data_IF_273434699873
#
_entry.id   IF_273434699873
#
_cell.length_a   1.000
_cell.length_b   1.000
_cell.length_c   1.000
_cell.angle_alpha   90.00
_cell.angle_beta   90.00
_cell.angle_gamma   90.00
#
_symmetry.space_group_name_H-M   'P 1'
#
loop_
_entity.id
_entity.type
_entity.pdbx_description
1 polymer ?
#
# COMPACT_ATOMS: atom_id res chain seq x y z
N UNK A 1 1.73 9.12 -13.53
CA UNK A 1 0.69 8.67 -13.11
C UNK A 1 0.91 7.51 -11.67
N UNK A 2 0.22 8.07 -10.47
CA UNK A 2 0.39 7.48 -9.27
C UNK A 2 -0.99 6.91 -8.96
N UNK A 3 -0.92 5.28 -8.50
CA UNK A 3 -1.95 4.56 -7.67
C UNK A 3 -1.66 4.24 -6.40
N UNK A 4 -2.80 4.70 -5.80
CA UNK A 4 -2.76 5.01 -4.52
C UNK A 4 -3.88 3.09 -3.85
N UNK A 5 -3.31 2.56 -3.28
CA UNK A 5 -3.51 1.49 -2.67
C UNK A 5 -3.97 1.06 -1.34
N UNK A 6 -5.02 1.28 -0.92
CA UNK A 6 -5.61 1.04 0.43
C UNK A 6 -5.33 0.18 1.37
N UNK A 7 -5.25 0.03 2.39
CA UNK A 7 -5.10 -1.37 3.65
C UNK A 7 -6.61 -1.77 4.15
N UNK A 8 -6.65 -2.84 4.61
CA UNK A 8 -7.69 -3.84 5.25
C UNK A 8 -8.82 -2.82 5.29
N UNK A 9 -10.29 -3.02 5.07
CA UNK A 9 -10.68 -2.58 5.67
C UNK A 9 -11.43 -0.89 5.23
N UNK A 10 -10.27 -0.48 4.57
CA UNK A 10 -10.18 0.18 4.15
C UNK A 10 -10.95 0.96 3.01
N UNK A 11 -11.09 2.55 2.62
CA UNK A 11 -11.31 2.90 0.95
C UNK A 11 -9.97 3.79 -0.06
N UNK A 12 -10.67 4.19 -0.90
CA UNK A 12 -10.22 5.30 -1.72
C UNK A 12 -10.37 6.53 -1.18
N UNK A 13 -11.36 7.00 -0.34
CA UNK A 13 -11.25 7.86 0.59
C UNK A 13 -10.25 8.14 2.17
N UNK A 14 -9.34 7.09 2.13
CA UNK A 14 -9.31 7.29 3.45
C UNK A 14 -8.07 8.48 3.46
N UNK A 15 -7.42 8.90 4.95
CA UNK A 15 -7.11 10.38 4.85
C UNK A 15 -5.74 10.24 3.81
N UNK A 16 -4.79 9.70 3.93
CA UNK A 16 -3.65 9.45 2.69
C UNK A 16 -3.98 9.84 1.92
N UNK A 17 -4.95 8.95 1.37
CA UNK A 17 -5.40 9.11 -0.02
C UNK A 17 -5.39 10.88 -0.53
N UNK A 18 -6.47 11.14 0.47
CA UNK A 18 -6.97 12.47 -0.03
C UNK A 18 -5.66 13.53 0.17
N UNK A 19 -4.71 13.31 1.12
CA UNK A 19 -3.31 13.70 1.28
C UNK A 19 -2.52 14.21 -0.22
N UNK A 20 -2.47 12.89 -0.49
CA UNK A 20 -1.74 12.95 -1.83
C UNK A 20 -2.40 13.52 -3.12
N UNK A 21 -3.88 12.95 -3.17
CA UNK A 21 -4.45 13.97 -4.16
C UNK A 21 -4.54 14.93 -3.90
N UNK A 22 -5.16 15.74 -2.87
CA UNK A 22 -5.03 17.36 -2.49
C UNK A 22 -3.28 17.91 -3.10
N UNK A 23 -2.16 17.10 -2.51
CA UNK A 23 -1.04 17.25 -2.91
C UNK A 23 -0.78 17.58 -4.41
N UNK A 24 -1.38 16.78 -5.42
CA UNK A 24 -1.17 16.76 -6.52
C UNK A 24 -2.06 17.54 -7.45
N UNK A 25 -3.40 17.94 -7.21
CA UNK A 25 -4.15 19.15 -7.35
C UNK A 25 -3.16 20.32 -7.25
N UNK A 26 -2.79 20.56 -5.64
CA UNK A 26 -2.00 22.01 -5.90
C UNK A 26 -0.73 21.89 -6.70
N UNK A 27 -0.31 20.66 -7.14
CA UNK A 27 1.09 21.02 -8.36
C UNK A 27 0.06 21.11 -9.49
N UNK A 28 -1.15 21.41 -10.36
CA UNK A 28 -1.44 21.11 -11.19
C UNK A 28 -1.43 19.52 -11.92
N UNK A 29 -1.62 18.58 -11.03
CA UNK A 29 -1.43 17.27 -11.57
C UNK A 29 -2.39 16.88 -11.07
N UNK A 30 -4.05 16.49 -10.74
CA UNK A 30 -4.53 15.77 -10.24
C UNK A 30 -4.81 14.90 -10.62
N UNK A 31 -5.20 14.95 -12.17
CA UNK A 31 -5.40 14.20 -13.17
C UNK A 31 -4.57 12.66 -12.95
N UNK A 32 -3.21 12.68 -12.60
CA UNK A 32 -2.27 12.16 -12.71
C UNK A 32 -2.56 10.49 -11.18
N UNK A 33 -3.44 11.32 -10.46
CA UNK A 33 -4.00 10.71 -9.80
C UNK A 33 -4.89 9.77 -9.81
N UNK A 34 -5.06 8.11 -9.03
CA UNK A 34 -6.02 7.19 -8.81
C UNK A 34 -5.91 6.29 -7.76
N UNK A 35 -7.16 6.10 -6.76
CA UNK A 35 -7.40 5.17 -5.86
C UNK A 35 -8.00 4.26 -6.22
N UNK A 36 -7.92 3.03 -6.49
CA UNK A 36 -9.28 2.00 -6.94
C UNK A 36 -9.67 1.76 -5.36
N UNK A 37 -11.28 1.11 -5.79
CA UNK A 37 -11.55 0.15 -4.98
C UNK A 37 -10.79 -1.00 -4.59
N UNK A 38 -10.31 -1.61 -3.43
CA UNK A 38 -9.60 -2.85 -3.80
C UNK A 38 -10.87 -3.93 -3.01
N UNK A 39 -11.46 -4.80 -3.86
CA UNK A 39 -11.99 -5.73 -3.58
C UNK A 39 -11.56 -6.74 -2.45
N UNK A 40 -12.75 -6.80 -1.05
CA UNK A 40 -12.25 -8.29 -0.34
C UNK A 40 -11.48 -9.04 -0.61
N UNK A 41 -11.99 -10.18 -1.75
CA UNK A 41 -11.49 -11.22 -2.15
C UNK A 41 -9.97 -10.74 -2.41
N UNK A 42 -8.84 -10.70 -1.79
CA UNK A 42 -7.25 -10.76 -2.73
C UNK A 42 -6.89 -11.12 -4.07
N UNK A 43 -7.59 -11.98 -4.28
CA UNK A 43 -7.39 -12.91 -6.08
C UNK A 43 -8.29 -12.07 -6.86
N UNK A 44 -9.67 -11.25 -6.74
CA UNK A 44 -10.17 -10.55 -7.39
C UNK A 44 -9.25 -8.53 -7.23
N UNK A 45 -8.70 -8.27 -6.25
CA UNK A 45 -7.73 -7.24 -5.73
C UNK A 45 -6.50 -7.76 -6.47
N UNK A 46 -6.13 -8.70 -6.86
CA UNK A 46 -5.11 -9.10 -7.76
C UNK A 46 -5.37 -8.45 -9.22
N UNK A 47 -6.45 -9.01 -9.78
CA UNK A 47 -6.87 -8.77 -11.24
C UNK A 47 -7.13 -7.50 -11.17
N UNK A 48 -8.00 -7.03 -10.38
CA UNK A 48 -8.43 -5.22 -10.89
C UNK A 48 -7.26 -4.38 -10.22
N UNK A 49 -5.71 -4.13 -9.34
CA UNK A 49 -5.16 -3.80 -9.67
C UNK A 49 -4.27 -4.06 -10.67
N UNK A 50 -3.95 -5.47 -11.59
CA UNK A 50 -3.15 -5.43 -12.58
C UNK A 50 -3.56 -5.22 -13.24
N UNK A 51 -4.99 -5.04 -14.15
CA UNK A 51 -5.37 -5.04 -14.96
C UNK A 51 -5.06 -3.03 -14.86
N UNK A 52 -5.31 -2.23 -14.15
CA UNK A 52 -5.15 -1.15 -13.66
C UNK A 52 -3.19 -1.23 -14.06
N UNK A 53 -2.58 -1.32 -13.32
CA UNK A 53 -0.86 -1.31 -13.80
C UNK A 53 -0.33 -1.35 -14.91
N UNK A 54 -1.27 -2.60 -15.67
CA UNK A 54 -1.09 -3.03 -17.42
C UNK A 54 -1.44 -1.56 -18.25
N UNK A 55 -2.97 -1.24 -17.76
CA UNK A 55 -3.17 0.08 -18.26
C UNK A 55 -2.67 1.60 -18.17
N UNK A 56 -1.84 1.65 -17.11
CA UNK A 56 -0.76 2.50 -16.11
C UNK A 56 0.88 2.55 -16.70
N UNK A 57 1.25 1.91 -17.96
CA UNK A 57 2.93 1.28 -17.46
C UNK A 57 3.39 2.75 -17.56
N UNK A 58 4.36 2.47 -16.45
CA UNK A 58 4.91 3.95 -15.86
C UNK A 58 4.72 4.73 -14.76
N UNK A 59 3.77 4.17 -14.21
CA UNK A 59 2.78 4.59 -12.84
C UNK A 59 3.54 4.18 -12.14
N UNK A 60 3.66 5.12 -10.95
CA UNK A 60 3.87 4.63 -9.26
C UNK A 60 3.41 4.35 -8.36
N UNK A 61 3.71 3.40 -7.47
CA UNK A 61 2.49 2.82 -6.36
C UNK A 61 2.88 3.43 -4.88
N UNK A 62 1.28 3.57 -4.98
CA UNK A 62 1.55 3.87 -3.00
C UNK A 62 0.96 2.81 -2.59
N UNK A 63 1.85 2.41 -1.32
CA UNK A 63 0.41 1.27 -0.43
C UNK A 63 0.82 1.34 1.10
N UNK A 64 -0.44 1.64 1.46
CA UNK A 64 -0.44 1.29 2.94
C UNK A 64 -1.01 0.23 3.34
N UNK A 65 -0.41 -0.11 4.78
CA UNK A 65 -0.77 -1.55 5.05
C UNK A 65 -0.99 -2.37 4.12
N UNK A 66 -1.77 -2.86 3.90
CA UNK A 66 -2.50 -3.99 3.01
C UNK A 66 -2.84 -3.68 2.09
N UNK A 67 -2.54 -2.65 1.67
CA UNK A 67 -1.98 -2.12 -0.07
C UNK A 67 -0.38 -1.90 -0.05
N UNK A 68 0.60 -2.31 1.24
CA UNK A 68 1.72 -2.19 0.63
C UNK A 68 1.76 -3.56 -0.11
N UNK A 69 1.64 -4.17 1.08
CA UNK A 69 1.50 -5.66 0.25
C UNK A 69 1.33 -6.13 -1.11
N UNK A 70 0.36 -5.68 -1.58
CA UNK A 70 0.08 -5.65 -3.17
C UNK A 70 0.52 -4.29 -4.03
N UNK A 71 1.29 -3.20 -3.47
CA UNK A 71 2.23 -2.43 -4.13
C UNK A 71 3.41 -2.89 -4.46
N UNK A 72 3.69 -4.25 -3.30
CA UNK A 72 5.04 -5.04 -3.85
C UNK A 72 5.00 -6.04 -4.63
N UNK A 73 3.56 -6.93 -4.69
CA UNK A 73 3.47 -7.94 -5.72
C UNK A 73 4.01 -7.32 -7.22
N UNK A 74 2.98 -6.28 -7.67
CA UNK A 74 2.66 -5.15 -8.71
C UNK A 74 3.74 -4.47 -9.07
N UNK A 75 4.67 -4.08 -8.39
CA UNK A 75 5.75 -3.54 -8.28
C UNK A 75 7.05 -4.82 -8.94
N UNK A 76 7.09 -5.67 -8.16
CA UNK A 76 7.89 -7.29 -8.76
C UNK A 76 7.39 -7.72 -10.26
N UNK A 77 6.02 -7.64 -10.41
CA UNK A 77 5.48 -8.15 -11.52
C UNK A 77 5.82 -7.30 -12.76
N UNK A 78 5.48 -5.82 -12.69
CA UNK A 78 5.48 -4.77 -13.59
C UNK A 78 6.53 -3.81 -13.57
N UNK A 79 7.69 -4.04 -12.82
CA UNK A 79 9.04 -3.76 -12.83
C UNK A 79 8.70 -2.04 -12.40
N UNK A 80 7.55 -1.79 -11.26
CA UNK A 80 7.03 -0.19 -11.01
C UNK A 80 7.59 0.33 -9.75
N UNK A 81 7.83 1.71 -9.82
CA UNK A 81 8.20 2.12 -8.31
C UNK A 81 7.27 2.00 -7.49
N UNK A 82 7.51 1.45 -6.10
CA UNK A 82 6.38 1.71 -4.94
C UNK A 82 6.96 2.88 -3.94
N UNK A 83 6.11 3.43 -3.08
CA UNK A 83 6.51 3.80 -1.94
C UNK A 83 5.49 3.01 -0.86
N UNK A 84 6.23 2.68 0.07
CA UNK A 84 5.23 1.60 0.92
C UNK A 84 5.33 2.43 2.38
N UNK A 85 4.02 2.17 2.69
CA UNK A 85 3.42 3.66 4.21
C UNK A 85 2.76 2.52 4.61
N UNK A 86 3.80 1.86 6.08
CA UNK A 86 3.20 0.90 7.29
C UNK A 86 3.15 -0.18 6.75
N UNK A 87 3.47 -0.64 5.82
CA UNK A 87 3.15 -2.39 5.00
C UNK A 87 3.12 -3.31 5.46
N UNK A 88 2.51 -3.97 5.55
CA UNK A 88 1.98 -5.31 5.93
C UNK A 88 3.04 -6.77 5.26
N UNK A 89 3.87 -7.44 6.04
CA UNK A 89 4.42 -7.82 5.52
C UNK A 89 4.46 -9.23 4.97
N UNK A 90 3.86 -9.96 6.10
CA UNK A 90 3.05 -11.37 5.85
C UNK A 90 1.75 -11.47 5.99
N UNK A 91 0.81 -10.47 5.63
CA UNK A 91 -0.81 -10.33 5.67
C UNK A 91 -1.37 -11.53 6.20
N UNK A 92 -1.12 -12.54 5.71
CA UNK A 92 -1.80 -13.58 5.53
C UNK A 92 -1.25 -14.60 6.52
N UNK A 93 -0.94 -14.25 7.58
CA UNK A 93 -0.86 -14.65 9.15
C UNK A 93 -1.54 -13.71 10.00
N UNK A 94 -1.06 -12.21 9.49
CA UNK A 94 -1.91 -11.62 10.45
C UNK A 94 -3.32 -11.07 10.32
N UNK A 95 -4.09 -12.01 9.48
CA UNK A 95 -5.12 -11.52 8.96
C UNK A 95 -6.05 -12.85 8.83
N UNK A 96 -5.20 -14.37 9.33
CA UNK A 96 -5.79 -15.57 9.63
C UNK A 96 -6.45 -15.40 10.85
N UNK A 97 -6.30 -14.39 11.56
CA UNK A 97 -7.52 -14.52 12.89
C UNK A 97 -8.91 -13.70 12.69
N UNK A 98 -8.53 -12.65 11.93
CA UNK A 98 -9.50 -11.94 11.09
C UNK A 98 -10.61 -12.68 10.13
N UNK A 99 -10.39 -13.96 10.27
CA UNK A 99 -11.67 -14.38 9.01
C UNK A 99 -13.18 -14.42 9.85
N UNK A 100 -14.22 -14.17 9.39
CA UNK A 100 -15.50 -14.09 9.88
C UNK A 100 -16.37 -12.66 9.35
N UNK A 101 -17.09 -11.50 10.15
CA UNK A 101 -17.97 -10.80 9.04
C UNK A 101 -16.75 -9.76 9.87
N UNK A 102 -16.77 -8.94 8.50
CA UNK A 102 -16.07 -7.83 8.62
C UNK A 102 -16.59 -6.47 7.73
N UNK A 103 -16.02 -5.22 8.71
CA UNK A 103 -16.92 -3.92 8.28
C UNK A 103 -15.95 -3.06 7.39
N UNK A 104 -16.06 -2.70 6.27
CA UNK A 104 -15.30 -1.12 5.71
C UNK A 104 -15.58 0.32 6.82
N UNK A 105 -14.89 0.62 7.16
CA UNK A 105 -14.12 2.12 7.95
C UNK A 105 -15.49 2.79 7.40
N UNK A 106 -15.07 3.10 6.16
CA UNK A 106 -15.51 4.50 5.62
C UNK A 106 -17.02 4.32 4.98
N UNK A 107 -17.48 2.92 4.38
CA UNK A 107 -18.95 2.82 4.09
C UNK A 107 -19.56 1.99 5.12
N UNK A 108 -19.25 1.00 5.85
CA UNK A 108 -20.08 0.34 6.68
C UNK A 108 -20.26 -1.17 5.86
N UNK A 109 -20.27 -0.92 4.72
CA UNK A 109 -20.48 -2.12 3.80
C UNK A 109 -19.85 -4.14 4.68
N UNK A 110 -20.54 -4.59 4.93
CA UNK A 110 -19.83 -5.83 5.39
C UNK A 110 -19.95 -6.62 4.54
N UNK A 111 -19.02 -7.14 4.96
CA UNK A 111 -18.67 -8.78 4.21
C UNK A 111 -18.05 -9.85 4.95
N UNK A 112 -17.95 -11.12 4.44
CA UNK A 112 -16.98 -12.35 4.79
C UNK A 112 -16.14 -12.31 4.75
N UNK A 113 -14.56 -12.13 5.61
CA UNK A 113 -13.67 -12.68 5.22
C UNK A 113 -13.01 -14.34 5.86
N UNK A 114 -12.78 -14.73 4.43
CA UNK A 114 -12.37 -16.22 4.38
C UNK A 114 -11.25 -16.73 4.41
N UNK A 115 -11.21 -18.01 5.17
CA UNK A 115 -9.61 -18.89 5.30
C UNK A 115 -9.34 -19.22 3.61
N UNK A 116 -10.25 -18.60 2.39
CA UNK A 116 -9.49 -19.17 1.05
C UNK A 116 -9.27 -17.56 0.89
N UNK A 117 -9.50 -16.17 1.25
CA UNK A 117 -8.98 -14.89 1.15
C UNK A 117 -7.37 -14.96 1.94
N UNK A 118 -6.91 -16.00 2.99
CA UNK A 118 -5.86 -15.52 3.71
C UNK A 118 -4.97 -16.84 2.30
N UNK A 119 -5.90 -18.20 2.23
CA UNK A 119 -4.81 -18.56 1.22
C UNK A 119 -4.37 -17.49 -0.19
N UNK A 120 -5.47 -16.87 -1.08
CA UNK A 120 -5.09 -16.11 -2.09
C UNK A 120 -4.10 -15.24 -1.64
N UNK A 121 -3.89 -14.26 -0.02
CA UNK A 121 -2.92 -13.66 -0.15
C UNK A 121 -1.42 -14.47 -0.06
N UNK A 122 -1.64 -15.55 0.56
CA UNK A 122 -0.01 -16.18 0.73
C UNK A 122 0.38 -16.52 -0.90
N UNK A 123 -0.67 -16.84 -1.98
CA UNK A 123 -0.37 -16.61 -3.06
C UNK A 123 0.02 -15.74 -4.07
N UNK A 124 0.11 -14.23 -3.28
CA UNK A 124 0.98 -13.15 -3.69
C UNK A 124 2.08 -12.82 -2.76
N UNK A 125 2.71 -13.80 -2.03
CA UNK A 125 3.71 -13.47 -1.53
C UNK A 125 4.82 -13.09 -2.58
N UNK A 126 5.92 -12.20 -2.39
CA UNK A 126 6.59 -12.07 -3.26
C UNK A 126 8.36 -12.39 -2.41
N UNK A 127 9.06 -13.46 -2.96
CA UNK A 127 10.12 -14.12 -1.95
C UNK A 127 11.28 -12.71 -2.02
N UNK A 128 11.46 -12.52 -3.10
CA UNK A 128 12.63 -11.18 -3.45
C UNK A 128 12.10 -10.15 -4.15
N UNK A 129 12.67 -9.02 -3.57
CA UNK A 129 12.37 -7.32 -4.17
C UNK A 129 13.52 -7.17 -5.13
N UNK A 130 13.33 -6.33 -5.73
CA UNK A 130 14.03 -5.26 -6.67
C UNK A 130 14.73 -3.96 -5.49
N UNK A 131 15.64 -3.87 -4.26
CA UNK A 131 15.78 -2.59 -3.66
C UNK A 131 15.77 -0.85 -4.22
N UNK A 132 15.91 -0.93 -5.47
CA UNK A 132 15.43 0.55 -6.01
C UNK A 132 14.65 0.73 -6.20
N UNK A 133 13.46 0.22 -6.44
CA UNK A 133 12.45 0.50 -6.57
C UNK A 133 11.69 0.82 -5.32
N UNK A 134 11.98 0.98 -4.27
CA UNK A 134 10.91 1.02 -3.23
C UNK A 134 11.87 2.26 -2.71
N UNK A 135 10.44 2.98 -1.87
CA UNK A 135 10.42 3.92 -0.39
C UNK A 135 9.87 2.94 0.34
N UNK A 136 10.71 2.91 1.55
CA UNK A 136 9.75 2.29 2.80
C UNK A 136 10.09 3.77 3.66
N UNK A 137 8.74 3.72 4.63
CA UNK A 137 8.25 4.81 5.64
C UNK A 137 7.54 3.82 6.66
N UNK A 138 8.14 3.68 7.60
CA UNK A 138 7.44 3.42 8.90
C UNK A 138 7.24 4.05 9.92
N UNK A 139 6.57 3.61 11.08
CA UNK A 139 6.84 4.57 12.41
C UNK A 139 7.21 3.78 13.44
N UNK A 140 7.90 3.92 14.27
CA UNK A 140 8.06 2.76 15.65
C UNK A 140 7.25 2.44 16.29
N UNK A 141 6.22 3.38 16.87
CA UNK A 141 5.06 3.58 17.58
C UNK A 141 3.79 2.82 16.95
N UNK A 142 3.56 2.04 15.80
CA UNK A 142 3.01 1.21 15.18
C UNK A 142 2.08 0.06 15.79
N UNK A 143 0.95 0.44 16.04
CA UNK A 143 0.33 -0.28 17.26
C UNK A 143 -0.36 -1.66 16.60
N UNK A 144 -0.40 -1.56 15.53
CA UNK A 144 -0.80 -2.86 14.22
C UNK A 144 0.35 -3.39 14.09
N UNK A 145 1.40 -3.09 13.43
CA UNK A 145 2.52 -3.98 12.81
C UNK A 145 3.84 -4.05 13.47
N UNK A 146 4.35 -4.65 13.78
CA UNK A 146 5.85 -4.63 14.20
C UNK A 146 6.50 -3.91 12.55
N UNK A 147 7.37 -2.74 13.12
CA UNK A 147 7.57 -2.08 11.79
C UNK A 147 9.00 -2.38 11.30
N UNK A 148 9.63 -3.10 12.45
CA UNK A 148 10.81 -4.03 12.25
C UNK A 148 11.10 -5.33 11.13
N UNK A 149 10.27 -5.69 11.26
CA UNK A 149 9.87 -6.77 9.60
C UNK A 149 9.85 -6.55 8.86
N UNK A 150 9.38 -4.86 8.50
CA UNK A 150 9.11 -4.32 7.27
C UNK A 150 10.59 -3.48 6.83
N UNK A 151 11.62 -3.06 7.92
CA UNK A 151 12.68 -2.51 7.56
C UNK A 151 13.52 -3.90 7.54
N UNK A 152 13.48 -4.84 8.18
CA UNK A 152 14.17 -5.99 7.41
C UNK A 152 13.99 -6.54 6.29
N UNK A 153 12.80 -6.71 5.97
CA UNK A 153 12.35 -6.88 4.48
C UNK A 153 12.78 -6.35 3.39
N UNK A 154 12.50 -4.81 3.79
CA UNK A 154 12.86 -4.20 2.54
C UNK A 154 14.52 -3.51 3.15
N UNK A 155 15.27 -4.57 3.70
CA UNK A 155 16.75 -3.78 3.30
C UNK A 155 17.03 -3.99 1.98
N UNK A 156 17.89 -3.02 2.04
CA UNK A 156 18.24 -2.21 1.13
C UNK A 156 17.85 -1.18 0.24
N UNK A 157 16.40 -0.80 0.59
CA UNK A 157 15.47 0.20 -0.22
C UNK A 157 15.89 1.72 0.37
N UNK A 158 15.55 2.46 -0.10
CA UNK A 158 15.58 3.83 0.84
C UNK A 158 14.75 3.54 1.96
N UNK A 159 14.82 3.82 3.02
CA UNK A 159 13.96 4.00 4.34
C UNK A 159 13.80 5.07 5.12
N UNK A 160 12.57 5.56 5.48
CA UNK A 160 12.19 7.01 6.51
C UNK A 160 11.68 6.17 7.99
N UNK A 161 12.86 5.81 8.91
CA UNK A 161 11.78 4.86 9.76
C UNK A 161 11.17 6.87 11.07
N UNK A 162 10.39 6.83 11.34
CA UNK A 162 10.00 7.52 11.94
C UNK A 162 9.53 7.74 13.62
N UNK A 163 10.23 7.74 14.43
CA UNK A 163 10.28 7.85 15.91
C UNK A 163 8.68 8.12 16.32
N UNK A 164 8.19 7.07 17.40
CA UNK A 164 6.89 6.99 17.81
C UNK A 164 5.85 7.20 16.62
N UNK A 165 5.13 7.89 16.78
CA UNK A 165 3.60 7.73 15.51
C UNK A 165 2.87 7.06 15.70
N UNK A 166 2.19 6.60 14.34
CA UNK A 166 1.07 5.49 14.47
C UNK A 166 0.83 4.77 13.10
N UNK A 167 -0.33 3.68 13.27
CA UNK A 167 -0.49 3.05 12.12
C UNK A 167 -0.74 3.81 10.91
N UNK A 168 -1.74 4.56 11.51
CA UNK A 168 -2.98 5.59 10.56
C UNK A 168 -1.15 6.28 9.79
N UNK A 169 -0.40 6.68 10.37
CA UNK A 169 0.85 7.40 9.55
C UNK A 169 -0.01 8.90 9.76
N UNK A 170 -0.16 9.50 10.90
CA UNK A 170 -0.88 10.89 10.97
C UNK A 170 -0.68 11.89 10.58
N UNK A 171 1.06 11.97 10.86
CA UNK A 171 2.16 13.06 10.28
C UNK A 171 2.32 13.21 8.60
N UNK A 172 1.55 12.15 7.91
CA UNK A 172 2.12 11.59 6.53
C UNK A 172 2.23 12.95 6.01
N UNK A 173 1.55 14.02 6.03
CA UNK A 173 1.52 15.11 5.23
C UNK A 173 3.24 16.02 5.21
N UNK A 174 3.84 15.59 6.20
CA UNK A 174 5.35 15.64 6.37
C UNK A 174 5.65 15.12 5.27
N UNK A 175 5.86 13.90 4.93
CA UNK A 175 6.57 12.77 4.05
C UNK A 175 6.08 13.19 2.74
N UNK A 176 5.28 14.01 2.22
CA UNK A 176 4.74 13.69 0.53
C UNK A 176 5.64 14.33 -0.55
N UNK A 177 6.05 15.32 -0.08
CA UNK A 177 7.38 15.83 -1.06
C UNK A 177 8.73 14.59 -1.33
N UNK A 178 9.31 13.75 -0.64
CA UNK A 178 9.81 12.38 -0.53
C UNK A 178 8.95 11.56 -1.28
N UNK A 179 7.79 11.16 -0.71
CA UNK A 179 6.81 10.37 -1.76
C UNK A 179 7.37 10.68 -3.51
N UNK A 180 6.88 11.79 -3.29
CA UNK A 180 6.38 12.62 -4.93
C UNK A 180 8.19 12.55 -5.51
N UNK A 181 9.14 12.73 -4.83
CA UNK A 181 10.34 12.97 -5.27
C UNK A 181 10.86 11.24 -5.52
N UNK A 182 10.29 10.33 -4.92
CA UNK A 182 10.69 9.35 -5.14
C UNK A 182 10.22 8.26 -6.62
N UNK A 183 8.57 9.11 -6.90
CA UNK A 183 7.85 8.29 -7.52
C UNK A 183 8.39 9.07 -9.17
N UNK A 184 9.03 10.35 -9.09
CA UNK A 184 8.81 10.71 -10.12
C UNK A 184 10.54 10.68 -10.26
N UNK A 185 11.08 9.71 -9.99
CA UNK A 185 12.45 9.98 -9.88
C UNK A 185 12.82 9.03 -11.20
N UNK A 186 13.73 9.31 -11.96
CA UNK A 186 14.24 8.12 -13.39
C UNK A 186 14.36 7.13 -12.80
N UNK A 187 13.75 5.86 -13.52
CA UNK A 187 13.69 4.11 -13.56
C UNK A 187 15.49 3.58 -13.10
#
# INVERSE_FOLDING_TARGET
MLIYIHGFNSSPASAKAKLVKARLEALGRGAEFVAPAVPPSPAQAADVLGALALRNRGAALIGSSLGGYYATWLAEKHAMKAVLLNPAVRPYELLAPMVGLQKRFHTGEEYVFTTEHVAELRSLEVERITPSRYLLIVTTGDEVLDYRWAVERYRGCRQIVIEGGDHGLSDFGNYLDAVLAHCDAPR
#
